data_IF_980539973771
#
_entry.id   IF_980539973771
#
_cell.length_a   1.000
_cell.length_b   1.000
_cell.length_c   1.000
_cell.angle_alpha   90.00
_cell.angle_beta   90.00
_cell.angle_gamma   90.00
#
_symmetry.space_group_name_H-M   'P 1'
#
loop_
_entity.id
_entity.type
_entity.pdbx_description
1 polymer ?
#
# COMPACT_ATOMS: atom_id res chain seq x y z
N UNK A 1 -15.12 4.00 13.69
CA UNK A 1 -15.50 4.37 12.19
C UNK A 1 -14.00 4.05 11.64
N UNK A 2 -12.82 5.10 12.64
CA UNK A 2 -11.41 5.26 12.50
C UNK A 2 -10.72 4.02 12.78
N UNK A 3 -11.16 3.00 14.17
CA UNK A 3 -10.15 2.00 14.44
C UNK A 3 -10.52 1.15 13.39
N UNK A 4 -11.83 1.21 12.80
CA UNK A 4 -11.90 -0.52 11.85
C UNK A 4 -11.57 0.24 10.35
N UNK A 5 -11.62 1.50 10.03
CA UNK A 5 -10.71 1.69 8.68
C UNK A 5 -9.38 1.31 8.57
N UNK A 6 -8.70 2.02 10.25
CA UNK A 6 -7.36 1.73 10.13
C UNK A 6 -7.28 0.19 10.68
N UNK A 7 -7.96 -0.45 10.81
CA UNK A 7 -7.88 -2.11 10.93
C UNK A 7 -6.69 -2.55 9.76
N UNK A 8 -7.38 -2.29 8.30
CA UNK A 8 -7.47 -3.14 7.48
C UNK A 8 -5.89 -2.80 7.24
N UNK A 9 -5.57 -1.70 6.93
CA UNK A 9 -4.44 -1.29 6.51
C UNK A 9 -3.02 -1.92 7.43
N UNK A 10 -3.47 -1.50 8.74
CA UNK A 10 -2.85 -1.97 10.23
C UNK A 10 -2.54 -3.76 10.10
N UNK A 11 -3.68 -4.46 9.71
CA UNK A 11 -3.27 -5.87 9.19
C UNK A 11 -2.15 -6.66 8.36
N UNK A 12 -2.38 -5.60 7.10
CA UNK A 12 -1.21 -5.77 6.35
C UNK A 12 0.21 -5.23 6.71
N UNK A 13 0.47 -4.32 7.01
CA UNK A 13 1.79 -4.39 7.87
C UNK A 13 2.15 -4.99 8.84
N UNK A 14 1.20 -5.23 9.65
CA UNK A 14 1.38 -6.75 10.47
C UNK A 14 2.17 -7.67 10.07
N UNK A 15 1.40 -8.46 9.62
CA UNK A 15 1.80 -9.69 8.05
C UNK A 15 3.31 -9.39 7.42
N UNK A 16 3.41 -7.96 7.03
CA UNK A 16 4.66 -7.64 6.27
C UNK A 16 5.92 -7.82 7.64
N UNK A 17 5.21 -7.24 8.54
CA UNK A 17 6.86 -7.55 9.91
C UNK A 17 6.94 -8.78 10.41
N UNK A 18 5.85 -9.75 10.43
CA UNK A 18 5.72 -10.96 10.56
C UNK A 18 6.32 -11.55 9.34
N UNK A 19 6.59 -11.94 8.31
CA UNK A 19 6.91 -12.13 6.69
C UNK A 19 8.49 -11.50 7.15
N UNK A 20 8.69 -10.38 7.52
CA UNK A 20 10.23 -9.35 7.24
C UNK A 20 10.64 -10.71 8.44
N UNK A 21 10.41 -10.84 10.19
CA UNK A 21 11.06 -11.72 10.50
C UNK A 21 11.13 -13.27 10.55
N UNK A 22 10.27 -13.47 9.99
CA UNK A 22 10.18 -15.22 9.42
C UNK A 22 11.43 -15.29 8.33
N UNK A 23 11.65 -14.07 7.81
CA UNK A 23 12.93 -14.66 6.46
C UNK A 23 14.33 -14.82 8.11
N UNK A 24 14.19 -14.26 9.12
CA UNK A 24 15.69 -14.70 9.58
C UNK A 24 15.35 -16.13 10.34
N UNK A 25 14.32 -16.39 10.17
CA UNK A 25 14.18 -18.23 10.62
C UNK A 25 14.54 -18.56 9.58
N UNK A 26 14.29 -18.21 8.02
CA UNK A 26 13.95 -19.45 6.70
C UNK A 26 15.75 -19.72 7.14
N UNK A 27 16.44 -18.95 7.37
CA UNK A 27 18.27 -19.34 7.00
C UNK A 27 18.27 -20.86 8.06
N UNK A 28 17.36 -21.49 8.89
CA UNK A 28 17.74 -22.66 9.20
C UNK A 28 16.87 -23.40 8.52
N UNK A 29 16.62 -23.71 7.33
CA UNK A 29 15.92 -24.40 6.41
C UNK A 29 16.96 -24.85 5.46
N UNK A 30 16.84 -26.54 5.35
CA UNK A 30 17.36 -27.30 4.43
C UNK A 30 17.86 -26.30 3.00
N UNK A 31 19.07 -26.21 2.29
CA UNK A 31 18.72 -25.71 1.12
C UNK A 31 17.75 -25.51 -0.02
N UNK A 32 17.61 -27.03 0.01
CA UNK A 32 16.47 -27.10 -1.26
C UNK A 32 14.98 -26.63 -0.87
N UNK A 33 14.48 -25.93 0.16
CA UNK A 33 13.86 -25.31 0.60
C UNK A 33 13.59 -23.47 0.83
N UNK A 34 14.87 -23.00 1.14
CA UNK A 34 15.58 -21.58 1.17
C UNK A 34 15.29 -20.67 0.44
N UNK A 35 15.30 -20.91 -0.98
CA UNK A 35 15.02 -20.43 -2.04
C UNK A 35 13.35 -19.83 -1.91
N UNK A 36 12.48 -21.54 -2.03
CA UNK A 36 11.05 -20.99 -1.99
C UNK A 36 10.45 -20.21 -0.79
N UNK A 37 11.18 -20.23 0.57
CA UNK A 37 10.98 -19.44 1.40
C UNK A 37 11.41 -18.16 1.32
N UNK A 38 12.50 -17.80 0.99
CA UNK A 38 12.74 -16.56 0.91
C UNK A 38 11.75 -15.39 -0.08
N UNK A 39 12.02 -16.69 -1.22
CA UNK A 39 10.65 -15.52 -2.59
C UNK A 39 9.34 -15.40 -1.88
N UNK A 40 8.80 -16.74 -1.00
CA UNK A 40 7.41 -16.10 -0.95
C UNK A 40 7.29 -15.19 0.22
N UNK A 41 8.42 -15.72 1.33
CA UNK A 41 8.27 -14.58 2.71
C UNK A 41 8.61 -12.45 2.08
N UNK A 42 9.22 -12.20 0.84
CA UNK A 42 9.78 -11.65 0.29
C UNK A 42 8.54 -11.01 -0.39
N UNK A 43 8.14 -12.04 -1.04
CA UNK A 43 6.96 -11.11 -2.29
C UNK A 43 5.16 -11.63 -0.91
N UNK A 44 5.23 -11.86 0.21
CA UNK A 44 4.17 -11.76 1.09
C UNK A 44 4.33 -10.05 1.83
N UNK A 45 5.82 -10.35 2.48
CA UNK A 45 5.96 -8.58 3.06
C UNK A 45 5.23 -7.73 1.90
N UNK A 46 6.50 -7.55 0.87
CA UNK A 46 6.05 -6.26 -0.35
C UNK A 46 4.12 -6.15 -0.55
N UNK A 47 3.84 -7.18 -1.25
CA UNK A 47 2.35 -7.17 -1.50
C UNK A 47 1.76 -6.52 -0.54
N UNK A 48 1.47 -7.34 0.97
CA UNK A 48 1.07 -6.80 2.43
C UNK A 48 1.38 -5.21 2.25
N UNK A 49 2.37 -4.71 2.48
CA UNK A 49 3.35 -3.34 2.21
C UNK A 49 2.65 -2.33 1.31
N UNK A 50 2.59 -2.71 0.06
CA UNK A 50 1.85 -1.86 -0.73
C UNK A 50 0.36 -1.96 -1.19
N UNK A 51 -0.55 -3.38 -0.66
CA UNK A 51 -1.87 -3.42 0.12
C UNK A 51 -1.52 -2.21 0.84
N UNK A 52 -1.23 -1.99 1.90
CA UNK A 52 -1.42 -0.99 3.36
C UNK A 52 -1.29 0.00 2.72
N UNK A 53 -0.25 0.37 2.20
CA UNK A 53 -0.25 1.75 1.52
C UNK A 53 -1.44 2.35 0.43
N UNK A 54 -1.68 1.54 -0.34
CA UNK A 54 -3.02 2.04 -1.17
C UNK A 54 -4.11 1.89 -0.20
N UNK A 55 -4.85 1.12 0.51
CA UNK A 55 -5.60 1.21 1.05
C UNK A 55 -5.45 3.06 2.50
N UNK A 56 -4.55 3.18 2.55
CA UNK A 56 -4.35 4.58 3.29
C UNK A 56 -4.45 5.62 2.30
N UNK A 57 -4.62 5.29 1.21
CA UNK A 57 -4.49 6.67 0.03
C UNK A 57 -6.05 7.11 0.85
N UNK A 58 -6.22 8.67 0.80
CA UNK A 58 -6.97 9.58 1.52
C UNK A 58 -8.22 9.96 0.11
N UNK A 59 -8.57 8.75 -0.54
CA UNK A 59 -9.59 8.50 -1.24
C UNK A 59 -11.13 7.37 -0.86
N UNK A 60 -12.11 7.64 -0.81
CA UNK A 60 -13.18 6.95 -1.50
C UNK A 60 -13.30 6.11 -2.06
N UNK A 61 -13.50 4.61 -2.53
CA UNK A 61 -14.16 3.97 -1.32
C UNK A 61 -12.87 3.54 -0.27
N UNK A 62 -11.95 3.69 -0.32
CA UNK A 62 -10.41 2.66 0.25
C UNK A 62 -10.43 3.43 1.93
N UNK A 63 -9.75 2.60 2.82
CA UNK A 63 -9.82 2.73 4.38
C UNK A 63 -9.30 4.32 4.90
N UNK A 64 -8.62 4.92 3.73
CA UNK A 64 -8.19 6.25 4.12
C UNK A 64 -8.71 7.14 3.68
N UNK A 65 -9.63 7.29 2.75
CA UNK A 65 -10.57 8.38 2.22
C UNK A 65 -11.52 7.51 3.81
N UNK A 66 -12.08 6.66 3.93
CA UNK A 66 -13.03 6.92 5.35
C UNK A 66 -12.32 7.36 6.70
N UNK A 67 -11.07 7.19 6.63
CA UNK A 67 -10.45 7.81 7.85
C UNK A 67 -10.54 9.69 7.44
N UNK A 68 -9.87 9.92 6.60
CA UNK A 68 -9.71 11.11 5.81
C UNK A 68 -11.53 11.91 6.07
N UNK A 69 -12.51 11.30 5.61
CA UNK A 69 -13.90 11.86 5.83
C UNK A 69 -14.52 12.19 7.44
N UNK A 70 -13.87 10.72 8.14
CA UNK A 70 -13.81 11.28 9.42
C UNK A 70 -13.47 12.07 10.44
N UNK A 71 -12.33 12.60 10.24
CA UNK A 71 -11.46 13.44 10.65
C UNK A 71 -11.36 15.16 10.27
N UNK A 72 -12.14 14.99 8.90
CA UNK A 72 -11.85 16.31 8.07
C UNK A 72 -13.46 17.15 8.78
N UNK A 73 -12.97 18.78 8.78
CA UNK A 73 -14.28 19.11 8.78
C UNK A 73 -15.63 19.19 8.04
N UNK A 74 -16.34 19.35 8.18
CA UNK A 74 -17.75 19.29 7.74
C UNK A 74 -17.91 19.28 6.20
N UNK A 75 -17.02 20.81 5.78
CA UNK A 75 -17.30 21.12 3.83
C UNK A 75 -16.70 20.12 3.33
N UNK A 76 -15.15 19.86 3.72
CA UNK A 76 -14.43 18.96 3.38
C UNK A 76 -15.05 17.41 3.27
N UNK A 77 -15.49 17.33 4.70
CA UNK A 77 -16.11 15.81 4.92
C UNK A 77 -17.34 15.50 3.70
N UNK A 78 -17.87 16.28 3.63
CA UNK A 78 -19.14 15.90 2.45
C UNK A 78 -18.61 16.10 1.26
N UNK A 79 -17.77 16.72 1.06
CA UNK A 79 -17.17 16.68 -0.66
C UNK A 79 -16.65 15.07 -0.76
N UNK A 80 -15.49 15.22 0.18
CA UNK A 80 -14.76 13.68 0.17
C UNK A 80 -15.78 12.57 -0.07
N UNK A 81 -16.94 12.08 0.74
CA UNK A 81 -17.86 11.35 1.23
C UNK A 81 -18.82 11.31 -0.35
N UNK A 82 -18.99 12.55 -0.86
CA UNK A 82 -19.77 12.31 -2.23
C UNK A 82 -18.75 12.00 -3.14
N UNK A 83 -17.80 11.48 -3.09
CA UNK A 83 -16.75 10.64 -4.26
C UNK A 83 -16.81 9.36 -3.88
N UNK A 84 -17.11 8.66 -2.93
CA UNK A 84 -17.38 7.47 -2.68
C UNK A 84 -17.89 6.36 -3.62
N UNK A 85 -19.33 7.22 -4.53
CA UNK A 85 -19.74 6.68 -5.79
C UNK A 85 -18.97 6.65 -6.95
N UNK A 86 -18.38 7.71 -6.65
CA UNK A 86 -17.12 7.92 -8.22
C UNK A 86 -16.03 7.50 -7.93
N UNK A 87 -15.44 7.15 -6.54
CA UNK A 87 -14.45 7.27 -6.13
C UNK A 87 -13.24 6.16 -6.97
N UNK A 88 -14.14 4.82 -6.98
CA UNK A 88 -13.39 3.82 -7.67
C UNK A 88 -12.94 4.16 -9.08
N UNK A 89 -14.38 5.02 -9.81
CA UNK A 89 -13.79 5.20 -11.52
C UNK A 89 -12.60 6.32 -11.67
N UNK A 90 -12.73 7.31 -10.52
CA UNK A 90 -11.75 8.27 -10.69
C UNK A 90 -10.08 7.17 -10.27
N UNK A 91 -9.99 6.03 -9.42
CA UNK A 91 -8.89 5.11 -8.90
C UNK A 91 -8.62 4.99 -10.96
N UNK A 92 -9.55 4.47 -11.24
CA UNK A 92 -9.49 3.67 -12.33
C UNK A 92 -8.34 4.70 -13.01
N UNK A 93 -9.25 6.10 -13.50
CA UNK A 93 -8.70 6.72 -13.99
C UNK A 93 -7.74 7.01 -14.07
N UNK A 94 -7.25 7.55 -13.03
CA UNK A 94 -5.69 8.26 -12.45
C UNK A 94 -4.98 7.22 -12.99
N UNK A 95 -4.81 5.68 -12.70
CA UNK A 95 -4.21 4.57 -12.98
C UNK A 95 -3.75 4.47 -14.41
N UNK A 96 -4.95 4.23 -15.34
CA UNK A 96 -4.68 4.22 -16.51
C UNK A 96 -4.84 4.76 -17.64
N UNK A 97 -5.43 6.31 -17.10
CA UNK A 97 -5.40 7.43 -18.32
C UNK A 97 -4.39 8.39 -18.14
N UNK A 98 -4.11 8.60 -17.23
CA UNK A 98 -2.83 9.27 -16.60
C UNK A 98 -1.28 8.75 -17.37
N UNK A 99 -0.98 7.74 -17.35
CA UNK A 99 0.16 6.67 -17.99
C UNK A 99 -0.22 7.19 -19.08
N UNK A 100 -1.44 6.88 -20.31
CA UNK A 100 -1.30 6.74 -21.46
C UNK A 100 -1.31 8.08 -21.50
N UNK A 101 -1.95 9.01 -21.14
CA UNK A 101 -1.97 10.79 -21.31
C UNK A 101 -0.43 10.81 -21.46
N UNK A 102 0.25 10.42 -20.92
CA UNK A 102 2.01 10.77 -20.47
C UNK A 102 2.52 10.09 -22.04
N UNK A 103 2.51 9.38 -21.85
CA UNK A 103 2.99 8.18 -22.94
C UNK A 103 2.67 9.36 -24.54
N UNK A 104 1.41 9.90 -24.78
CA UNK A 104 1.15 10.85 -25.69
C UNK A 104 1.47 11.89 -25.83
N UNK A 105 2.17 12.35 -24.81
CA UNK A 105 2.85 13.91 -24.05
C UNK A 105 4.73 13.09 -24.43
N UNK A 106 5.13 12.26 -24.55
CA UNK A 106 6.46 11.41 -24.55
C UNK A 106 7.03 11.80 -23.09
N UNK A 107 6.12 11.91 -21.57
CA UNK A 107 6.44 11.76 -21.13
C UNK A 107 5.91 10.42 -19.93
N UNK A 108 7.18 9.75 -19.67
CA UNK A 108 6.36 8.69 -18.66
C UNK A 108 6.40 8.98 -17.51
N UNK A 109 4.99 9.08 -17.23
CA UNK A 109 4.42 9.42 -16.03
C UNK A 109 3.72 8.19 -15.35
N UNK A 110 4.60 7.43 -14.44
CA UNK A 110 4.42 6.89 -13.62
C UNK A 110 3.75 7.00 -12.52
N UNK A 111 2.62 7.37 -12.16
CA UNK A 111 1.71 7.52 -10.93
C UNK A 111 1.56 6.33 -9.78
N UNK A 112 1.53 5.53 -10.61
CA UNK A 112 1.15 4.58 -9.60
C UNK A 112 2.72 4.54 -8.87
N UNK A 113 3.89 4.56 -9.39
CA UNK A 113 5.16 4.68 -8.44
C UNK A 113 5.46 5.84 -6.89
N UNK A 114 4.99 6.96 -7.82
CA UNK A 114 4.94 8.05 -7.22
C UNK A 114 4.03 7.60 -5.79
N UNK A 115 2.66 7.39 -6.21
CA UNK A 115 1.74 7.46 -5.49
C UNK A 115 1.79 6.32 -4.37
N UNK A 116 2.60 5.17 -4.83
CA UNK A 116 2.07 3.99 -4.00
C UNK A 116 3.61 3.31 -3.88
N UNK A 117 4.19 3.66 -4.99
CA UNK A 117 5.65 2.92 -5.10
C UNK A 117 6.91 3.54 -4.17
N UNK A 118 6.60 4.80 -4.18
CA UNK A 118 7.47 5.58 -2.96
C UNK A 118 6.91 5.30 -1.49
N UNK A 119 5.43 5.43 -0.79
CA UNK A 119 5.17 5.62 -0.17
C UNK A 119 5.68 3.73 0.74
N UNK A 120 5.28 3.22 -0.24
CA UNK A 120 5.67 1.45 0.02
C UNK A 120 7.31 1.20 0.25
N UNK A 121 8.18 2.31 -0.29
CA UNK A 121 9.60 1.54 -0.55
C UNK A 121 9.32 2.61 1.65
N UNK A 122 9.31 3.82 1.75
CA UNK A 122 9.83 4.19 2.63
C UNK A 122 9.10 3.02 4.06
N UNK A 123 7.94 2.75 3.92
CA UNK A 123 7.48 1.57 4.82
C UNK A 123 8.53 0.11 4.67
N UNK A 124 9.09 0.17 3.42
CA UNK A 124 9.76 -1.21 3.57
C UNK A 124 11.35 -1.12 3.94
N UNK A 125 11.45 0.66 4.03
CA UNK A 125 13.14 0.75 4.93
C UNK A 125 12.90 0.66 6.33
N UNK A 126 11.98 0.84 6.76
CA UNK A 126 11.29 1.35 8.09
C UNK A 126 11.12 -0.22 8.44
N UNK A 127 10.57 -0.73 7.84
CA UNK A 127 10.39 -3.34 8.40
C UNK A 127 11.86 -2.93 9.01
N UNK A 128 12.81 -3.12 6.81
CA UNK A 128 14.38 -3.54 7.21
C UNK A 128 14.57 -3.22 8.27
N UNK A 129 14.75 -1.45 8.70
CA UNK A 129 15.29 -1.08 9.52
C UNK A 129 15.04 -2.05 11.39
N UNK A 130 13.35 -1.70 11.33
CA UNK A 130 13.33 -2.46 12.74
C UNK A 130 13.81 -4.05 13.02
N UNK A 131 13.31 -4.37 11.65
CA UNK A 131 13.88 -6.03 11.77
C UNK A 131 14.97 -6.40 12.06
N UNK A 132 15.80 -5.32 11.48
CA UNK A 132 17.20 -5.66 11.39
C UNK A 132 17.69 -6.65 10.45
N UNK A 133 16.47 -6.68 8.85
CA UNK A 133 17.03 -7.33 7.63
C UNK A 133 17.81 -6.17 6.64
N UNK A 134 19.37 -6.53 6.86
CA UNK A 134 20.50 -5.95 6.31
C UNK A 134 20.29 -6.65 4.94
#
# INVERSE_FOLDING_TARGET
>A
MILVAGAGPGINFVIAIIAALSLHIAHFLPQSYLSFAVLNLTNAMWVNIVFGVFNLMPLPPLDGGRIAVAVLPKPFSNWLSSLERSGFLIIIAVLFLLPWVGEKLGTQINVLWWLIGVPAKFVLDVIVVLTGLK
#
